data_IF_773872862216
#
_entry.id   IF_773872862216
#
_cell.length_a   1.000
_cell.length_b   1.000
_cell.length_c   1.000
_cell.angle_alpha   90.00
_cell.angle_beta   90.00
_cell.angle_gamma   90.00
#
_symmetry.space_group_name_H-M   'P 1'
#
loop_
_entity.id
_entity.type
_entity.pdbx_description
1 polymer ?
#
# COMPACT_ATOMS: atom_id res chain seq x y z
N UNK A 1 0.44 -35.77 10.82
CA UNK A 1 -0.13 -35.06 11.05
C UNK A 1 -0.21 -34.06 10.63
N UNK A 2 -0.21 -33.03 9.40
CA UNK A 2 0.04 -32.12 9.12
C UNK A 2 -0.40 -30.79 9.64
N UNK A 3 0.38 -29.99 10.59
CA UNK A 3 0.50 -28.65 10.59
C UNK A 3 -0.97 -27.92 10.63
N UNK A 4 -1.97 -27.49 11.06
CA UNK A 4 -3.09 -26.77 10.10
C UNK A 4 -2.84 -25.28 10.19
N UNK A 5 -0.98 -24.68 10.39
CA UNK A 5 -0.49 -23.10 10.20
C UNK A 5 -0.14 -23.13 9.20
N UNK A 6 -0.24 -23.67 8.00
CA UNK A 6 0.64 -22.97 6.67
C UNK A 6 -0.42 -23.40 5.73
N UNK A 7 -1.09 -22.32 4.72
CA UNK A 7 -1.66 -22.03 3.66
C UNK A 7 -2.98 -20.86 4.53
N UNK A 8 -2.54 -19.65 4.98
CA UNK A 8 -3.22 -18.44 5.06
C UNK A 8 -2.62 -17.31 3.72
N UNK A 9 -1.64 -17.46 3.49
CA UNK A 9 -1.20 -16.69 2.34
C UNK A 9 -0.99 -17.41 0.56
N UNK A 10 -2.40 -17.94 0.35
CA UNK A 10 -1.86 -18.06 -1.13
C UNK A 10 -3.54 -18.14 -1.47
N UNK A 11 -3.95 -17.33 -2.60
CA UNK A 11 -5.13 -17.22 -3.49
C UNK A 11 -5.68 -15.83 -3.02
N UNK A 12 -5.40 -14.60 -3.54
CA UNK A 12 -5.55 -13.61 -4.53
C UNK A 12 -4.47 -13.16 -5.33
N UNK A 13 -3.88 -13.67 -6.08
CA UNK A 13 -3.37 -13.50 -7.55
C UNK A 13 -4.02 -14.33 -8.58
N UNK A 14 -5.21 -13.69 -8.87
CA UNK A 14 -5.96 -14.15 -10.33
C UNK A 14 -7.14 -13.03 -10.61
N UNK A 15 -7.00 -12.07 -11.30
CA UNK A 15 -8.36 -11.95 -12.55
C UNK A 15 -9.60 -10.92 -11.42
N UNK A 16 -9.84 -9.65 -12.07
CA UNK A 16 -10.39 -8.73 -12.93
C UNK A 16 -10.07 -7.16 -13.19
N UNK A 17 -10.56 -7.24 -14.67
CA UNK A 17 -10.06 -5.59 -15.18
C UNK A 17 -10.90 -4.71 -14.64
N UNK A 18 -10.77 -3.75 -13.19
CA UNK A 18 -11.76 -3.25 -12.73
C UNK A 18 -11.08 -2.12 -12.17
N UNK A 19 -9.55 -2.01 -11.63
CA UNK A 19 -9.09 -0.62 -10.95
C UNK A 19 -9.45 0.70 -11.17
N UNK A 20 -9.47 1.07 -12.36
CA UNK A 20 -9.53 2.76 -12.75
C UNK A 20 -11.15 2.91 -12.51
N UNK A 21 -12.04 1.68 -12.33
CA UNK A 21 -13.68 2.32 -11.37
C UNK A 21 -13.75 2.62 -10.08
N UNK A 22 -12.39 1.83 -9.50
CA UNK A 22 -12.11 2.00 -7.96
C UNK A 22 -11.77 3.08 -7.38
N UNK A 23 -11.15 4.56 -8.12
CA UNK A 23 -10.37 5.54 -7.90
C UNK A 23 -11.73 6.23 -7.74
N UNK A 24 -12.92 6.14 -8.27
CA UNK A 24 -13.91 7.09 -7.84
C UNK A 24 -14.16 6.81 -6.23
N UNK A 25 -14.92 5.65 -5.69
CA UNK A 25 -15.44 5.13 -4.66
C UNK A 25 -14.29 5.65 -3.52
N UNK A 26 -12.95 5.94 -3.57
CA UNK A 26 -11.88 6.30 -2.88
C UNK A 26 -11.54 7.92 -2.78
N UNK A 27 -12.43 8.55 -3.12
CA UNK A 27 -12.45 9.99 -2.38
C UNK A 27 -13.04 10.12 -0.92
N UNK A 28 -12.52 10.30 0.21
CA UNK A 28 -13.24 10.25 1.57
C UNK A 28 -14.36 11.19 1.28
N UNK A 29 -15.77 10.98 1.03
CA UNK A 29 -16.41 11.95 1.74
C UNK A 29 -16.70 12.58 2.80
N UNK A 30 -15.19 13.50 3.19
CA UNK A 30 -15.50 14.03 4.51
C UNK A 30 -15.18 13.18 5.56
N UNK A 31 -14.13 13.21 6.34
CA UNK A 31 -14.13 12.64 7.58
C UNK A 31 -15.42 12.95 8.19
N UNK A 32 -16.51 12.04 7.94
CA UNK A 32 -17.65 12.09 8.77
C UNK A 32 -17.28 10.88 10.21
N UNK A 33 -16.74 11.84 10.90
CA UNK A 33 -16.08 10.97 12.43
C UNK A 33 -16.89 9.29 12.73
N UNK A 34 -17.05 8.66 11.99
CA UNK A 34 -17.09 7.32 12.26
C UNK A 34 -15.91 7.02 13.18
N UNK A 35 -15.68 7.89 14.28
CA UNK A 35 -15.11 7.03 15.40
C UNK A 35 -15.52 6.02 15.90
N UNK A 36 -15.43 4.82 15.04
CA UNK A 36 -14.91 3.42 15.52
C UNK A 36 -14.38 3.47 16.80
N UNK A 37 -15.55 3.00 17.57
CA UNK A 37 -15.71 2.91 18.98
C UNK A 37 -15.30 1.71 19.52
N UNK A 38 -14.07 1.45 20.33
CA UNK A 38 -13.65 0.56 20.66
C UNK A 38 -13.39 -0.86 20.66
N UNK A 39 -13.77 -1.02 19.63
CA UNK A 39 -14.37 -2.45 18.76
C UNK A 39 -13.22 -3.84 19.38
N UNK A 40 -12.13 -3.69 19.16
CA UNK A 40 -11.24 -4.72 18.87
C UNK A 40 -9.71 -4.47 18.33
N UNK A 41 -8.92 -4.10 18.93
CA UNK A 41 -7.52 -3.75 18.04
C UNK A 41 -6.98 -4.80 16.82
N UNK A 42 -7.42 -6.12 17.00
CA UNK A 42 -7.02 -7.19 16.21
C UNK A 42 -8.42 -6.81 14.62
N UNK A 43 -9.35 -6.68 14.81
CA UNK A 43 -10.18 -5.94 13.77
C UNK A 43 -9.85 -4.81 13.04
N UNK A 44 -9.60 -3.85 13.81
CA UNK A 44 -9.19 -2.48 13.86
C UNK A 44 -8.00 -2.53 12.30
N UNK A 45 -6.36 -3.45 13.15
CA UNK A 45 -5.34 -3.87 12.56
C UNK A 45 -5.70 -4.25 10.65
N UNK A 46 -6.90 -5.41 11.11
CA UNK A 46 -6.72 -6.72 9.94
C UNK A 46 -7.67 -5.83 9.26
N UNK A 47 -8.47 -4.88 9.42
CA UNK A 47 -9.62 -4.32 8.11
C UNK A 47 -8.27 -3.12 7.70
N UNK A 48 -7.29 -2.45 8.41
CA UNK A 48 -6.61 -2.12 7.85
C UNK A 48 -5.70 -2.18 7.02
N UNK A 49 -4.95 -3.44 7.46
CA UNK A 49 -4.06 -4.58 6.27
C UNK A 49 -5.04 -4.47 4.91
N UNK A 50 -5.78 -5.26 5.13
CA UNK A 50 -6.99 -5.47 3.68
C UNK A 50 -6.95 -4.21 2.94
N UNK A 51 -7.30 -2.84 3.72
CA UNK A 51 -7.84 -1.82 3.12
C UNK A 51 -6.13 -1.23 2.51
N UNK A 52 -5.12 -1.57 3.13
CA UNK A 52 -3.87 -1.46 2.64
C UNK A 52 -3.67 -2.37 0.90
N UNK A 53 -3.78 -3.57 1.47
CA UNK A 53 -3.40 -4.79 0.29
C UNK A 53 -4.66 -4.11 -0.77
N UNK A 54 -5.75 -3.65 -0.59
CA UNK A 54 -6.73 -3.53 -1.98
C UNK A 54 -6.10 -1.89 -2.57
N UNK A 55 -6.18 -0.64 -1.24
CA UNK A 55 -5.37 0.50 -2.12
C UNK A 55 -3.93 0.30 -2.92
N UNK A 56 -3.21 -0.61 -2.31
CA UNK A 56 -1.70 -0.86 -2.96
C UNK A 56 -2.24 -1.65 -4.46
N UNK A 57 -3.02 -2.49 -4.98
CA UNK A 57 -3.21 -3.42 -6.11
C UNK A 57 -3.81 -2.37 -6.79
N UNK A 58 -4.33 -1.87 -6.40
CA UNK A 58 -5.07 -0.93 -7.69
C UNK A 58 -4.19 -0.03 -7.84
N UNK A 59 -2.94 0.91 -7.36
CA UNK A 59 -2.27 1.21 -7.73
C UNK A 59 -1.28 1.05 -8.26
N UNK A 60 -0.37 -0.86 -8.15
CA UNK A 60 0.17 -1.57 -9.15
C UNK A 60 -0.36 -1.69 -10.40
N UNK A 61 -1.91 -1.78 -10.69
CA UNK A 61 -2.52 -2.14 -11.85
C UNK A 61 -2.24 -0.62 -12.59
N UNK A 62 -2.36 0.56 -11.99
CA UNK A 62 -2.13 1.41 -12.41
C UNK A 62 -0.64 1.85 -13.13
N UNK A 63 0.35 1.43 -12.23
CA UNK A 63 1.54 1.76 -12.72
C UNK A 63 1.92 0.65 -13.61
N UNK A 64 1.11 -0.77 -14.03
CA UNK A 64 1.58 -1.34 -15.14
C UNK A 64 0.56 -0.65 -16.11
N UNK A 65 -0.67 -0.37 -16.40
CA UNK A 65 -1.17 0.72 -17.19
C UNK A 65 -0.60 1.72 -17.80
N UNK A 66 0.29 2.37 -16.60
CA UNK A 66 0.93 3.41 -17.42
C UNK A 66 2.60 3.05 -18.41
N UNK A 67 3.12 2.08 -17.76
CA UNK A 67 3.72 1.10 -18.35
C UNK A 67 3.46 0.89 -19.93
N UNK A 68 2.73 0.46 -19.92
CA UNK A 68 1.78 0.00 -21.46
C UNK A 68 1.78 1.00 -22.36
N UNK A 69 1.63 2.27 -21.94
CA UNK A 69 0.96 3.40 -22.44
C UNK A 69 -0.79 3.67 -22.11
N UNK A 70 -1.57 2.78 -21.92
CA UNK A 70 -2.61 3.02 -21.57
C UNK A 70 -3.23 4.30 -20.51
N UNK A 71 -2.16 3.93 -19.67
CA UNK A 71 -2.86 5.94 -18.87
C UNK A 71 -1.56 7.11 -18.90
N UNK A 72 -2.24 8.04 -19.46
CA UNK A 72 -1.08 8.86 -19.13
C UNK A 72 0.00 9.82 -18.43
N UNK A 73 0.82 10.16 -17.91
CA UNK A 73 1.50 10.73 -16.64
C UNK A 73 0.64 11.48 -15.68
N UNK A 74 -0.12 12.26 -16.71
CA UNK A 74 -0.79 13.14 -15.24
C UNK A 74 -1.53 12.44 -14.71
N UNK A 75 -2.41 11.64 -15.40
CA UNK A 75 -3.24 10.42 -14.58
C UNK A 75 -2.53 9.58 -13.73
N UNK A 76 -1.41 9.04 -13.84
CA UNK A 76 -0.57 8.46 -13.25
C UNK A 76 -0.27 9.14 -11.73
N UNK A 77 0.07 10.52 -11.90
CA UNK A 77 1.03 11.33 -10.97
C UNK A 77 -0.57 11.80 -10.01
N UNK A 78 -1.45 11.83 -10.54
CA UNK A 78 -2.45 12.05 -9.33
C UNK A 78 -3.12 11.20 -8.81
N UNK A 79 -3.24 9.58 -9.53
CA UNK A 79 -3.72 8.36 -8.48
C UNK A 79 -2.29 8.36 -7.83
N UNK A 80 -1.14 8.44 -7.98
CA UNK A 80 -0.02 8.35 -7.15
C UNK A 80 -0.41 9.19 -5.67
N UNK A 81 -0.44 10.19 -6.06
CA UNK A 81 -0.95 11.77 -4.82
C UNK A 81 -1.82 10.91 -4.01
N UNK A 82 -3.31 11.20 -4.64
CA UNK A 82 -4.24 10.69 -3.83
C UNK A 82 -4.30 8.92 -3.13
N UNK A 83 -3.44 8.21 -3.91
CA UNK A 83 -2.80 7.11 -2.84
C UNK A 83 -2.72 7.01 -2.10
N UNK A 84 -0.89 8.14 -2.14
CA UNK A 84 0.00 9.11 -1.11
C UNK A 84 -0.77 9.73 0.31
N UNK A 85 -1.96 10.06 0.27
CA UNK A 85 -2.89 10.85 0.97
C UNK A 85 -3.74 9.76 1.89
N UNK A 86 -4.17 8.85 1.35
CA UNK A 86 -4.81 7.87 1.39
C UNK A 86 -3.84 6.70 2.76
N UNK A 87 -2.71 6.49 2.26
CA UNK A 87 -1.90 5.73 2.90
C UNK A 87 -1.74 6.70 4.19
N UNK A 88 -1.35 8.11 3.91
CA UNK A 88 -1.26 9.29 5.00
C UNK A 88 -2.40 9.13 6.08
N UNK A 89 -3.72 9.46 5.31
CA UNK A 89 -4.79 9.41 6.70
C UNK A 89 -4.77 8.18 7.54
N UNK A 90 -4.20 6.96 6.94
CA UNK A 90 -4.53 5.88 7.83
C UNK A 90 -3.27 5.96 8.93
N UNK A 91 -2.30 6.27 7.97
CA UNK A 91 -1.06 6.59 9.51
C UNK A 91 -1.60 7.28 10.60
N UNK A 92 -1.92 8.45 9.70
CA UNK A 92 -2.50 9.53 11.20
C UNK A 92 -3.74 8.67 11.77
N UNK A 93 -4.71 8.11 11.90
CA UNK A 93 -5.33 7.53 12.19
C UNK A 93 -5.22 6.31 13.13
N UNK A 94 -4.11 5.59 13.11
CA UNK A 94 -2.82 4.39 13.37
C UNK A 94 -2.46 5.35 15.02
N UNK A 95 -2.05 6.02 13.98
CA UNK A 95 -0.85 7.11 15.54
C UNK A 95 -2.07 7.87 16.17
N UNK A 96 -2.93 8.38 16.34
CA UNK A 96 -4.19 9.16 16.95
C UNK A 96 -4.91 8.03 18.02
N UNK A 97 -4.92 6.96 17.83
CA UNK A 97 -5.28 6.03 18.67
C UNK A 97 -4.87 5.64 19.70
N UNK A 98 -5.34 5.30 21.21
CA UNK A 98 -5.03 4.07 22.17
C UNK A 98 -4.99 3.12 21.66
N UNK A 99 -4.04 2.06 21.75
CA UNK A 99 -3.21 0.69 21.59
C UNK A 99 -3.26 0.17 22.73
N UNK A 100 -2.99 -1.06 23.02
CA UNK A 100 -3.15 -1.98 24.16
C UNK A 100 -1.15 -2.33 24.03
N UNK A 101 -0.79 -2.70 24.85
CA UNK A 101 0.65 -2.78 24.98
C UNK A 101 0.92 -3.89 24.50
N UNK A 102 0.03 -5.03 24.47
CA UNK A 102 0.42 -6.29 23.68
C UNK A 102 0.20 -6.12 22.09
N UNK A 103 -0.83 -5.03 21.61
CA UNK A 103 -0.49 -4.78 20.30
C UNK A 103 0.23 -3.80 19.59
N UNK A 104 0.76 -2.76 20.26
CA UNK A 104 2.05 -2.35 20.31
C UNK A 104 2.83 -2.10 19.53
N UNK A 105 3.52 -3.49 19.13
CA UNK A 105 4.61 -4.07 18.32
C UNK A 105 3.44 -4.28 16.62
N UNK A 106 2.68 -4.77 16.90
CA UNK A 106 1.61 -5.26 15.51
C UNK A 106 1.56 -3.97 14.78
N UNK A 107 0.81 -3.02 15.45
CA UNK A 107 0.56 -1.40 14.76
C UNK A 107 1.83 -0.96 14.43
N UNK A 108 2.99 -0.83 15.23
CA UNK A 108 4.17 -0.29 14.96
C UNK A 108 5.19 -0.53 13.55
N UNK A 109 4.86 -2.17 13.53
CA UNK A 109 5.22 -2.63 11.73
C UNK A 109 4.38 -2.25 10.89
N UNK A 110 3.29 -2.33 11.38
CA UNK A 110 2.23 -2.10 10.49
C UNK A 110 2.07 -0.49 9.58
N UNK A 111 2.29 0.22 10.64
CA UNK A 111 2.57 1.85 10.18
C UNK A 111 3.71 2.04 9.58
N UNK A 112 4.98 1.28 9.77
CA UNK A 112 6.36 1.30 9.34
C UNK A 112 6.39 0.45 7.60
N UNK A 113 5.41 -0.30 7.22
CA UNK A 113 4.76 -0.97 6.18
C UNK A 113 4.41 0.30 5.41
N UNK A 114 3.14 0.60 5.96
CA UNK A 114 2.59 2.00 5.40
C UNK A 114 3.54 3.37 4.62
N UNK A 115 4.51 3.47 5.81
CA UNK A 115 5.83 4.35 5.32
C UNK A 115 6.35 3.76 3.98
N UNK A 116 6.69 2.53 3.91
CA UNK A 116 7.61 2.23 2.94
C UNK A 116 6.83 2.00 1.64
N UNK A 117 5.50 1.92 1.52
CA UNK A 117 4.71 1.81 0.77
C UNK A 117 4.75 3.31 -0.42
N UNK A 118 4.41 4.35 0.89
CA UNK A 118 4.76 5.64 0.12
C UNK A 118 5.76 5.77 -0.54
N UNK A 119 7.05 5.73 0.29
CA UNK A 119 8.51 5.41 -0.33
C UNK A 119 8.49 4.80 -1.71
N UNK A 120 7.86 3.72 -1.36
CA UNK A 120 7.91 2.88 -3.28
C UNK A 120 7.08 3.89 -4.04
N UNK A 121 6.13 4.20 -3.53
CA UNK A 121 5.18 5.09 -4.61
C UNK A 121 5.70 6.31 -5.10
N UNK A 122 6.19 6.89 -4.08
CA UNK A 122 7.22 7.99 -4.42
C UNK A 122 8.14 7.59 -5.54
N UNK A 123 8.86 6.88 -5.06
CA UNK A 123 10.17 5.99 -6.02
C UNK A 123 9.58 5.70 -7.55
N UNK A 124 8.38 4.91 -7.35
CA UNK A 124 7.73 4.81 -9.08
C UNK A 124 7.50 6.10 -9.81
N UNK A 125 6.89 7.45 -9.08
CA UNK A 125 6.94 8.90 -9.41
C UNK A 125 8.38 9.41 -9.80
N UNK A 126 8.98 9.15 -9.59
CA UNK A 126 10.25 9.39 -9.68
C UNK A 126 10.99 8.65 -11.43
N UNK A 127 11.11 7.86 -11.16
CA UNK A 127 11.42 6.77 -12.66
C UNK A 127 10.14 6.84 -13.45
N UNK A 128 8.52 7.01 -13.42
CA UNK A 128 7.61 7.89 -14.24
C UNK A 128 8.60 8.81 -14.82
N UNK A 129 8.75 9.91 -14.11
CA UNK A 129 9.37 11.17 -14.44
C UNK A 129 10.77 11.25 -15.28
N UNK A 130 11.31 10.35 -14.72
CA UNK A 130 12.65 9.87 -15.39
C UNK A 130 12.59 9.26 -17.03
N UNK A 131 11.56 8.00 -17.32
CA UNK A 131 10.94 8.12 -18.75
C UNK A 131 10.23 8.65 -19.29
N UNK A 132 9.63 9.70 -18.91
CA UNK A 132 8.70 10.76 -19.42
C UNK A 132 9.92 12.02 -20.43
N UNK A 133 10.48 12.36 -19.75
CA UNK A 133 11.73 13.07 -20.33
C UNK A 133 12.50 12.23 -21.04
N UNK A 134 12.22 11.29 -21.89
CA UNK A 134 13.13 10.12 -23.27
C UNK A 134 14.62 9.76 -22.06
N UNK A 135 14.76 9.47 -21.03
CA UNK A 135 16.20 9.18 -20.39
C UNK A 135 16.09 7.96 -20.73
N UNK A 136 16.95 7.59 -21.33
CA UNK A 136 17.41 5.50 -21.30
C UNK A 136 18.86 5.47 -21.61
N UNK A 137 19.22 5.94 -20.03
CA UNK A 137 19.92 4.88 -19.07
C UNK A 137 20.02 3.70 -18.58
N UNK A 138 20.47 2.52 -18.92
CA UNK A 138 20.20 1.57 -18.33
C UNK A 138 20.25 1.26 -16.95
N UNK A 139 21.91 1.93 -16.68
CA UNK A 139 22.12 2.09 -14.78
C UNK A 139 21.19 2.98 -14.14
N UNK A 140 20.78 4.21 -14.68
CA UNK A 140 19.61 4.84 -13.66
C UNK A 140 18.70 4.12 -13.75
N UNK A 141 18.12 3.02 -14.83
CA UNK A 141 16.94 2.66 -14.87
C UNK A 141 17.25 1.52 -14.11
N UNK A 142 18.02 0.82 -14.17
CA UNK A 142 18.12 -0.44 -13.05
C UNK A 142 18.72 -0.59 -11.45
N UNK A 143 18.99 1.39 -11.26
CA UNK A 143 18.36 1.80 -9.95
C UNK A 143 17.53 2.55 -9.90
N UNK A 144 16.40 3.14 -10.04
CA UNK A 144 14.97 2.75 -9.84
C UNK A 144 14.47 1.74 -9.39
N UNK A 145 14.54 0.75 -10.55
CA UNK A 145 14.01 -0.67 -10.34
C UNK A 145 14.22 -1.48 -9.18
N UNK A 146 15.59 -1.76 -8.93
CA UNK A 146 16.41 -1.98 -7.55
C UNK A 146 15.14 -1.46 -6.50
N UNK A 147 15.59 0.04 -6.48
CA UNK A 147 14.97 0.53 -5.14
C UNK A 147 13.12 0.76 -4.84
N UNK A 148 12.58 0.57 -6.11
CA UNK A 148 11.34 0.22 -6.12
C UNK A 148 11.08 -0.73 -5.69
N UNK A 149 12.30 -2.35 -5.69
CA UNK A 149 11.15 -3.56 -5.48
C UNK A 149 11.74 -3.47 -4.15
N UNK A 150 12.87 -2.81 -3.57
CA UNK A 150 13.43 -3.16 -2.20
C UNK A 150 12.50 -2.36 -1.34
N UNK A 151 11.88 -1.25 -1.80
CA UNK A 151 10.81 -0.42 -0.94
C UNK A 151 9.33 -1.22 -0.99
N UNK A 152 9.04 -1.84 -1.82
CA UNK A 152 8.09 -2.60 -1.51
C UNK A 152 8.11 -4.11 -0.47
N UNK A 153 9.29 -4.63 -1.21
CA UNK A 153 9.47 -6.09 -0.50
C UNK A 153 9.56 -5.59 1.12
N UNK A 154 9.87 -4.58 1.66
CA UNK A 154 10.46 -4.25 2.90
C UNK A 154 9.09 -3.80 3.20
N UNK A 155 8.26 -2.85 2.74
CA UNK A 155 7.14 -3.28 3.47
C UNK A 155 5.49 -4.24 3.08
N UNK A 156 6.14 -5.17 2.04
CA UNK A 156 5.15 -6.77 2.66
C UNK A 156 6.08 -7.07 3.90
N UNK A 157 7.43 -7.11 3.35
CA UNK A 157 8.14 -7.94 5.04
C UNK A 157 7.57 -7.50 6.49
N UNK A 158 7.71 -6.02 6.48
CA UNK A 158 6.96 -4.78 7.58
C UNK A 158 5.10 -5.64 7.90
N UNK A 159 4.68 -5.25 6.69
CA UNK A 159 3.10 -5.94 7.38
C UNK A 159 3.25 -7.44 7.64
N UNK A 160 3.80 -8.52 6.83
CA UNK A 160 3.75 -9.96 7.66
C UNK A 160 4.21 -9.80 9.00
N UNK A 161 5.48 -9.11 9.10
CA UNK A 161 6.29 -8.97 10.57
C UNK A 161 4.93 -8.68 11.76
N UNK A 162 4.10 -7.56 11.19
CA UNK A 162 3.48 -7.32 12.25
C UNK A 162 1.89 -8.32 12.35
N UNK A 163 1.53 -9.22 11.46
CA UNK A 163 0.62 -10.04 11.58
C UNK A 163 1.53 -10.82 12.42
N UNK A 164 2.26 -11.06 12.31
CA UNK A 164 3.12 -12.50 13.41
C UNK A 164 3.09 -12.57 14.51
N UNK A 165 2.91 -11.20 14.35
CA UNK A 165 3.21 -10.35 16.21
C UNK A 165 2.42 -10.65 16.56
N UNK A 166 1.03 -10.27 16.06
CA UNK A 166 -0.29 -10.59 16.62
C UNK A 166 -0.09 -11.17 17.79
N UNK A 167 -0.95 -10.73 19.27
CA UNK A 167 -1.27 -11.33 20.22
C UNK A 167 -2.35 -12.65 20.15
#
# INVERSE_FOLDING_TARGET
MATKKGIMLTVIIIGSFVAASFLIYLIPEEPQSTIITFGDPREELEFAIDRTSVVIDGFQEVFVLWKNGEVYKNTYDSTANVTIDQLNMMIIELKGKPIPNEWNQSYVLFIQSLENYKEYIEKTKEYVNYKSVNQNDPKKESVYLDTMSKTFDRALGLMQESINVMP
#
